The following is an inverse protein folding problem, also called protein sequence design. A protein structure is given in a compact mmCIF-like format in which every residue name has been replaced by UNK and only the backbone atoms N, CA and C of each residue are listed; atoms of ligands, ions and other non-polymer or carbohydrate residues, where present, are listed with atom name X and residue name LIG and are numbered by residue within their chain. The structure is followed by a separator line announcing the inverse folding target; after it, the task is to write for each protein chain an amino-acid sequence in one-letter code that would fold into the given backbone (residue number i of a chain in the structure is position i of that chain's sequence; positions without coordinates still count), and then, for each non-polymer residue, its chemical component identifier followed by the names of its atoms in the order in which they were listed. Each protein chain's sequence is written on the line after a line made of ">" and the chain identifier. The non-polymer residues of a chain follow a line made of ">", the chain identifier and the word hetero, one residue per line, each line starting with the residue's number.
data_IF_274580866974
#
_entry.id   IF_274580866974
#
_cell.length_a   1.000
_cell.length_b   1.000
_cell.length_c   1.000
_cell.angle_alpha   90.00
_cell.angle_beta   90.00
_cell.angle_gamma   90.00
#
_symmetry.space_group_name_H-M   'P 1'
#
loop_
_entity.id
_entity.type
_entity.pdbx_description
1 polymer ?
#
# COMPACT_ATOMS: atom_id res chain seq x y z
N UNK A 1 15.20 13.38 -10.47
CA UNK A 1 14.39 13.65 -11.81
C UNK A 1 13.56 15.24 -11.09
N UNK A 2 13.39 15.85 -12.16
CA UNK A 2 12.77 17.13 -11.90
C UNK A 2 11.54 17.01 -13.08
N UNK A 3 10.25 17.40 -12.09
CA UNK A 3 9.16 18.04 -12.15
C UNK A 3 9.17 18.93 -13.34
N UNK A 4 7.51 19.34 -13.65
CA UNK A 4 7.23 20.41 -14.23
C UNK A 4 7.70 21.77 -14.22
N UNK A 5 7.23 21.66 -12.40
CA UNK A 5 7.26 22.74 -12.01
C UNK A 5 8.67 23.61 -11.54
N UNK A 6 9.50 22.11 -11.98
CA UNK A 6 10.93 22.76 -12.11
C UNK A 6 11.60 22.46 -10.85
N UNK A 7 10.52 21.90 -9.54
CA UNK A 7 11.18 20.98 -8.12
C UNK A 7 11.63 19.74 -8.93
N UNK A 8 12.50 19.12 -7.82
CA UNK A 8 12.97 17.47 -7.53
C UNK A 8 11.34 17.18 -7.12
N UNK A 9 11.51 15.91 -7.43
CA UNK A 9 10.28 14.76 -6.90
C UNK A 9 10.88 13.77 -5.95
N UNK A 10 10.49 13.41 -4.87
CA UNK A 10 10.79 11.81 -4.81
C UNK A 10 9.96 10.75 -5.44
N UNK A 11 10.69 9.62 -5.45
CA UNK A 11 10.33 8.42 -5.87
C UNK A 11 9.19 7.54 -5.59
N UNK A 12 9.28 7.99 -4.01
CA UNK A 12 7.87 7.79 -3.46
C UNK A 12 6.93 8.80 -3.11
N UNK A 13 5.86 9.19 -3.44
CA UNK A 13 4.30 9.73 -2.98
C UNK A 13 3.34 8.88 -2.32
N UNK A 14 2.92 10.22 -2.20
CA UNK A 14 1.28 9.36 -1.48
C UNK A 14 0.08 10.64 -2.14
N UNK A 15 -1.46 9.42 -2.22
CA UNK A 15 -1.94 10.06 -2.76
C UNK A 15 -3.21 11.38 -2.06
N UNK A 16 -2.62 11.00 -0.94
CA UNK A 16 -3.94 11.73 0.09
C UNK A 16 -2.65 12.12 1.82
N UNK A 17 -3.21 12.51 2.82
CA UNK A 17 -2.60 12.19 3.97
C UNK A 17 -1.81 13.86 4.11
N UNK A 18 -0.80 13.71 5.51
CA UNK A 18 -0.63 14.79 6.12
C UNK A 18 0.88 15.46 5.65
N UNK A 19 1.12 15.04 4.12
CA UNK A 19 2.30 15.53 3.36
C UNK A 19 1.86 16.10 2.40
N UNK A 20 0.68 16.88 2.39
CA UNK A 20 -0.14 17.67 1.33
C UNK A 20 0.36 18.96 1.47
N UNK A 21 0.98 19.57 0.41
CA UNK A 21 1.67 20.98 0.72
C UNK A 21 0.31 21.96 0.00
N UNK A 22 0.11 22.69 0.67
CA UNK A 22 -0.88 24.04 -0.03
C UNK A 22 -0.29 24.94 -0.54
N UNK A 23 -0.43 25.36 -1.82
CA UNK A 23 0.18 26.05 -2.91
C UNK A 23 1.67 25.50 -3.32
N UNK A 24 2.79 26.55 -3.81
CA UNK A 24 3.56 26.54 -4.11
C UNK A 24 4.43 25.36 -3.67
N UNK A 25 4.81 24.26 -3.79
CA UNK A 25 5.72 23.23 -3.44
C UNK A 25 7.33 23.52 -3.57
N UNK A 26 8.02 23.01 -2.51
CA UNK A 26 9.42 22.97 -2.32
C UNK A 26 10.70 21.51 -2.97
N UNK A 27 11.51 21.70 -3.02
CA UNK A 27 12.08 20.30 -2.86
C UNK A 27 11.55 19.39 -1.74
N UNK A 28 11.82 18.07 -2.16
CA UNK A 28 11.02 17.11 -1.09
C UNK A 28 12.35 16.96 0.17
N UNK A 29 11.54 17.15 1.53
CA UNK A 29 12.69 16.62 2.37
C UNK A 29 13.66 15.13 2.17
N UNK A 30 14.38 15.09 2.02
CA UNK A 30 14.75 13.33 2.11
C UNK A 30 15.46 12.72 3.75
N UNK A 31 14.99 13.41 4.38
CA UNK A 31 15.10 12.90 6.01
C UNK A 31 14.66 11.64 6.43
N UNK A 32 14.79 11.09 7.40
CA UNK A 32 14.32 9.76 8.03
C UNK A 32 13.05 9.84 8.47
N UNK A 33 12.45 10.86 8.57
CA UNK A 33 11.36 11.77 8.90
C UNK A 33 10.33 12.15 8.29
N UNK A 34 10.67 12.47 7.28
CA UNK A 34 10.51 13.31 6.04
C UNK A 34 9.38 12.82 5.79
N UNK A 35 8.02 13.44 5.65
CA UNK A 35 6.55 12.85 5.07
C UNK A 35 6.53 13.14 3.45
N UNK A 36 6.70 12.32 2.82
CA UNK A 36 6.43 12.43 1.47
C UNK A 36 5.14 13.32 0.95
N UNK A 37 4.81 13.95 -0.23
CA UNK A 37 4.44 14.83 -0.71
C UNK A 37 2.94 14.06 -1.10
N UNK A 38 2.36 14.68 -1.05
CA UNK A 38 0.42 13.79 -1.39
C UNK A 38 -0.64 15.22 -2.02
N UNK A 39 -1.58 14.94 -2.92
CA UNK A 39 -1.99 15.54 -3.54
C UNK A 39 -3.55 16.32 -2.47
N UNK A 40 -3.80 15.26 -1.52
CA UNK A 40 -5.43 15.64 -0.87
C UNK A 40 -4.43 15.94 0.70
N UNK A 41 -4.79 17.04 1.06
CA UNK A 41 -4.55 17.09 2.72
C UNK A 41 -5.31 16.61 3.07
N UNK A 42 -4.85 15.42 4.15
CA UNK A 42 -5.66 14.81 5.26
C UNK A 42 -4.53 14.84 6.16
N UNK A 43 -5.26 14.93 8.31
CA UNK A 43 -4.93 14.23 9.10
C UNK A 43 -3.80 13.44 9.16
N UNK A 44 -4.24 12.28 8.36
CA UNK A 44 -3.89 10.73 8.35
C UNK A 44 -3.50 10.60 6.58
N UNK A 45 -2.78 9.43 6.05
CA UNK A 45 -3.32 8.93 5.08
C UNK A 45 -4.40 7.63 4.83
N UNK A 46 -4.80 7.17 4.07
CA UNK A 46 -6.02 6.36 3.78
C UNK A 46 -5.64 5.39 3.16
N UNK A 47 -5.61 3.68 3.90
CA UNK A 47 -5.45 2.75 3.34
C UNK A 47 -5.47 2.48 1.41
N UNK A 48 -5.24 2.36 0.71
CA UNK A 48 -5.53 1.42 -0.57
C UNK A 48 -6.51 0.39 -0.31
N UNK A 49 -7.30 0.67 -1.50
CA UNK A 49 -8.38 -0.59 -1.83
C UNK A 49 -7.88 -1.84 -2.99
N UNK A 50 -6.81 -1.53 -3.46
CA UNK A 50 -6.57 -2.59 -4.57
C UNK A 50 -5.94 -4.13 -3.92
N UNK A 51 -5.82 -5.30 -5.04
CA UNK A 51 -5.63 -6.45 -4.52
C UNK A 51 -4.33 -6.61 -3.93
N UNK A 52 -4.21 -6.98 -2.96
CA UNK A 52 -3.10 -7.73 -1.87
C UNK A 52 -2.46 -9.24 -2.31
N UNK A 53 -0.99 -9.29 -2.22
CA UNK A 53 -0.56 -10.42 -2.51
C UNK A 53 -0.57 -11.45 -1.67
N UNK A 54 -0.80 -12.72 -1.45
CA UNK A 54 -0.83 -13.85 -0.53
C UNK A 54 0.32 -15.12 -0.56
N UNK A 55 0.71 -15.15 -0.35
CA UNK A 55 1.70 -16.25 -0.04
C UNK A 55 1.80 -17.37 0.75
N UNK A 56 1.94 -18.55 0.60
CA UNK A 56 1.89 -19.86 1.36
C UNK A 56 2.66 -21.12 1.00
N UNK A 57 3.10 -21.55 1.95
CA UNK A 57 3.63 -22.99 2.22
C UNK A 57 3.11 -24.02 2.92
N UNK A 58 3.69 -24.95 2.80
CA UNK A 58 3.17 -26.22 3.62
C UNK A 58 1.79 -27.21 3.59
N UNK A 59 0.78 -27.26 4.06
CA UNK A 59 -0.05 -28.15 3.44
C UNK A 59 -1.02 -26.99 3.35
N UNK A 60 -2.16 -27.04 2.32
CA UNK A 60 -3.15 -25.91 1.81
C UNK A 60 -2.64 -25.00 0.63
N UNK A 61 -0.99 -24.54 0.68
CA UNK A 61 -0.23 -24.14 -0.27
C UNK A 61 -0.80 -24.13 -1.47
N UNK A 62 -1.40 -24.95 -1.91
CA UNK A 62 -1.70 -25.77 -3.37
C UNK A 62 -3.31 -24.71 -3.84
N UNK A 63 -3.79 -24.51 -2.80
CA UNK A 63 -5.15 -23.57 -3.23
C UNK A 63 -4.59 -22.23 -3.17
N UNK A 64 -3.74 -21.48 -2.95
CA UNK A 64 -3.19 -19.72 -2.80
C UNK A 64 -2.54 -19.58 -4.62
N UNK A 65 -3.49 -19.70 -4.79
CA UNK A 65 -2.82 -19.31 -6.93
C UNK A 65 -4.50 -18.44 -7.19
N UNK A 66 -3.82 -17.43 -8.48
CA UNK A 66 -4.93 -16.91 -9.23
C UNK A 66 -5.27 -15.77 -7.96
N UNK A 67 -6.70 -14.64 -8.15
CA UNK A 67 -7.27 -13.82 -8.05
C UNK A 67 -8.25 -14.72 -6.49
N UNK A 68 -8.71 -14.38 -5.33
CA UNK A 68 -9.12 -14.89 -4.36
C UNK A 68 -9.60 -13.58 -3.48
N UNK A 69 -10.79 -13.85 -3.32
CA UNK A 69 -11.76 -12.96 -2.41
C UNK A 69 -10.87 -13.15 -0.91
N UNK A 70 -10.94 -11.99 0.09
CA UNK A 70 -9.69 -12.09 1.46
C UNK A 70 -10.49 -13.40 2.26
N UNK A 71 -12.00 -13.55 2.48
CA UNK A 71 -12.58 -14.16 3.11
C UNK A 71 -12.23 -16.03 2.69
N UNK A 72 -11.57 -15.86 1.68
CA UNK A 72 -11.27 -17.71 1.23
C UNK A 72 -9.26 -17.86 2.12
N UNK A 73 -9.20 -17.04 2.37
CA UNK A 73 -7.82 -17.23 2.96
C UNK A 73 -7.77 -18.00 4.65
N UNK A 74 -9.19 -17.62 5.54
CA UNK A 74 -9.68 -18.74 6.28
C UNK A 74 -10.00 -19.67 6.01
N UNK A 75 -11.04 -20.08 5.03
CA UNK A 75 -11.05 -21.47 4.54
C UNK A 75 -10.08 -22.31 4.22
N UNK A 76 -9.34 -21.60 3.47
CA UNK A 76 -7.84 -22.17 3.16
C UNK A 76 -7.33 -22.69 4.89
N UNK A 77 -7.09 -22.07 5.65
CA UNK A 77 -6.21 -22.40 6.89
C UNK A 77 -7.18 -23.56 7.34
N UNK A 78 -8.58 -23.39 7.88
CA UNK A 78 -9.17 -24.23 7.85
C UNK A 78 -9.02 -25.45 7.46
N UNK A 79 -9.45 -25.69 6.20
CA UNK A 79 -8.97 -27.13 5.76
C UNK A 79 -7.89 -27.74 6.02
N UNK A 80 -6.48 -26.82 5.65
CA UNK A 80 -5.46 -27.68 6.21
C UNK A 80 -5.25 -27.69 7.45
N UNK A 81 -5.90 -27.13 8.48
CA UNK A 81 -6.06 -28.14 9.72
C UNK A 81 -6.90 -28.73 10.15
N UNK A 82 -7.88 -29.65 9.26
CA UNK A 82 -8.95 -30.09 9.57
C UNK A 82 -10.07 -29.44 10.16
N UNK A 83 -10.11 -28.41 10.61
CA UNK A 83 -11.38 -27.68 11.03
C UNK A 83 -12.39 -27.47 10.21
N UNK A 84 -12.33 -28.01 8.76
CA UNK A 84 -13.61 -27.43 7.94
C UNK A 84 -13.63 -28.55 6.66
N UNK A 85 -14.65 -28.99 6.20
CA UNK A 85 -14.61 -30.32 5.59
C UNK A 85 -13.92 -29.73 3.70
#
# INVERSE_FOLDING_TARGET
>A
AIASDGQPYSTLGYGNGPGAVRGTRGAPDTSPKARQQSLVPLGAETHGGEDVALYATGPGSQEVHGVLEQNRIGWIVRRALGLAD
#
